data_IF_097421791314
#
_entry.id   IF_097421791314
#
_cell.length_a   1.000
_cell.length_b   1.000
_cell.length_c   1.000
_cell.angle_alpha   90.00
_cell.angle_beta   90.00
_cell.angle_gamma   90.00
#
_symmetry.space_group_name_H-M   'P 1'
#
loop_
_entity.id
_entity.type
_entity.pdbx_description
1 polymer ?
#
# COMPACT_ATOMS: atom_id res chain seq x y z
N UNK A 1 17.70 -21.50 23.91
CA UNK A 1 16.44 -20.73 23.24
C UNK A 1 15.48 -22.19 22.53
N UNK A 2 14.52 -22.33 22.09
CA UNK A 2 13.98 -23.07 21.05
C UNK A 2 13.48 -21.83 20.41
N UNK A 3 13.68 -22.05 19.03
CA UNK A 3 13.79 -20.64 18.01
C UNK A 3 11.89 -21.73 17.33
N UNK A 4 10.85 -21.19 17.16
CA UNK A 4 9.65 -21.51 17.09
C UNK A 4 9.24 -20.61 15.73
N UNK A 5 8.55 -21.14 14.97
CA UNK A 5 8.45 -20.52 13.68
C UNK A 5 7.15 -20.99 13.45
N UNK A 6 6.62 -19.94 13.44
CA UNK A 6 4.83 -19.72 13.54
C UNK A 6 4.72 -19.28 11.78
N UNK A 7 3.67 -19.68 11.09
CA UNK A 7 2.76 -19.18 9.94
C UNK A 7 2.03 -18.44 10.33
N UNK A 8 1.95 -17.16 9.96
CA UNK A 8 1.30 -15.97 10.32
C UNK A 8 -0.26 -16.56 9.62
N UNK A 9 -1.37 -16.01 10.00
CA UNK A 9 -2.99 -16.73 9.58
C UNK A 9 -2.92 -15.71 8.58
N UNK A 10 -3.74 -16.48 7.21
CA UNK A 10 -3.52 -15.48 5.75
C UNK A 10 -5.39 -15.58 5.88
N UNK A 11 -5.98 -14.92 6.60
CA UNK A 11 -7.22 -14.87 6.51
C UNK A 11 -8.03 -13.30 6.51
N UNK A 12 -8.62 -12.76 6.32
CA UNK A 12 -9.49 -13.78 4.76
C UNK A 12 -8.58 -13.48 3.58
N UNK A 13 -9.01 -14.22 2.48
CA UNK A 13 -8.08 -14.20 1.45
C UNK A 13 -8.43 -13.27 0.50
N UNK A 14 -8.05 -12.64 -0.18
CA UNK A 14 -8.53 -11.33 -0.71
C UNK A 14 -8.85 -11.77 -2.11
N UNK A 15 -9.89 -11.34 -3.13
CA UNK A 15 -10.51 -11.10 -4.16
C UNK A 15 -9.57 -10.35 -4.91
N UNK A 16 -8.51 -9.42 -5.06
CA UNK A 16 -7.89 -8.64 -5.89
C UNK A 16 -6.30 -8.44 -5.53
N UNK A 17 -5.13 -8.60 -6.63
CA UNK A 17 -4.04 -8.98 -5.98
C UNK A 17 -3.31 -7.83 -7.10
N UNK A 18 -2.55 -7.20 -6.06
CA UNK A 18 -1.21 -6.15 -6.88
C UNK A 18 -0.35 -7.23 -7.54
N UNK A 19 0.32 -6.84 -8.65
CA UNK A 19 1.51 -7.75 -8.91
C UNK A 19 2.40 -7.16 -8.41
N UNK A 20 3.38 -8.05 -7.41
CA UNK A 20 4.93 -7.20 -6.86
C UNK A 20 6.16 -7.56 -7.90
N UNK A 21 6.51 -6.87 -8.70
CA UNK A 21 7.80 -6.96 -9.46
C UNK A 21 8.79 -6.55 -8.48
N UNK A 22 10.03 -6.76 -8.84
CA UNK A 22 11.11 -7.08 -8.10
C UNK A 22 11.59 -5.28 -7.88
N UNK A 23 11.79 -5.00 -9.16
CA UNK A 23 12.05 -3.16 -9.16
C UNK A 23 12.10 -2.82 -10.21
N UNK A 24 11.32 -2.03 -10.68
CA UNK A 24 10.91 -1.17 -12.26
C UNK A 24 11.83 -0.13 -11.96
N UNK A 25 12.62 0.02 -13.02
CA UNK A 25 13.48 1.13 -13.00
C UNK A 25 12.23 2.52 -13.98
N UNK A 26 10.96 2.07 -14.23
CA UNK A 26 10.06 3.24 -14.58
C UNK A 26 8.56 2.99 -14.10
N UNK A 27 7.81 3.61 -13.79
CA UNK A 27 6.18 3.65 -13.64
C UNK A 27 5.66 2.29 -14.51
N UNK A 28 4.90 1.42 -13.89
CA UNK A 28 4.62 0.24 -14.76
C UNK A 28 3.46 0.45 -15.73
N UNK A 29 3.53 0.06 -17.20
CA UNK A 29 2.14 0.26 -18.27
C UNK A 29 1.40 -0.52 -17.28
N UNK A 30 0.15 -0.10 -17.85
CA UNK A 30 -1.54 -0.22 -17.75
C UNK A 30 -1.42 -1.66 -17.87
N UNK A 31 -0.87 -2.29 -19.05
CA UNK A 31 -1.18 -3.64 -19.49
C UNK A 31 -0.29 -4.50 -18.18
N UNK A 32 0.56 -3.88 -17.72
CA UNK A 32 1.28 -5.27 -16.17
C UNK A 32 0.75 -4.84 -15.08
N UNK A 33 0.03 -3.73 -14.71
CA UNK A 33 -0.71 -3.20 -13.18
C UNK A 33 -2.16 -4.26 -13.18
N UNK A 34 -3.15 -4.44 -11.98
CA UNK A 34 -4.07 -5.00 -11.61
C UNK A 34 -5.11 -3.80 -11.63
N UNK A 35 -6.19 -4.33 -12.69
CA UNK A 35 -7.31 -3.00 -12.81
C UNK A 35 -8.39 -3.15 -11.27
N UNK A 36 -8.90 -2.27 -11.20
CA UNK A 36 -9.98 -2.39 -10.22
C UNK A 36 -10.68 -1.19 -10.56
N UNK A 37 -11.98 -1.22 -10.92
CA UNK A 37 -12.99 -0.13 -11.62
C UNK A 37 -13.38 0.78 -9.79
N UNK A 38 -13.50 1.83 -9.67
CA UNK A 38 -14.28 2.87 -8.83
C UNK A 38 -15.74 2.27 -8.68
N UNK A 39 -16.40 2.45 -8.25
CA UNK A 39 -17.87 2.38 -7.81
C UNK A 39 -18.05 4.23 -7.51
N UNK A 40 -19.33 4.77 -8.42
CA UNK A 40 -19.59 5.71 -8.40
C UNK A 40 -20.61 5.92 -7.24
N UNK A 41 -20.52 6.59 -6.17
CA UNK A 41 -21.34 6.45 -5.06
C UNK A 41 -22.52 7.78 -5.19
N UNK A 42 -21.76 8.81 -5.70
CA UNK A 42 -22.72 10.08 -6.03
C UNK A 42 -22.46 10.62 -7.52
N UNK A 43 -23.66 11.41 -7.46
CA UNK A 43 -23.54 12.13 -9.23
C UNK A 43 -24.12 11.61 -9.86
N UNK A 44 -24.16 12.38 -11.25
CA UNK A 44 -25.08 11.68 -12.35
C UNK A 44 -24.37 10.70 -13.16
N UNK A 45 -25.04 9.75 -13.69
CA UNK A 45 -24.20 8.10 -14.24
C UNK A 45 -23.48 8.91 -16.09
N UNK A 46 -21.90 8.00 -15.97
CA UNK A 46 -21.81 8.52 -17.13
C UNK A 46 -20.24 8.86 -17.62
N UNK A 47 -19.72 8.42 -16.31
CA UNK A 47 -18.26 8.78 -16.28
C UNK A 47 -17.61 7.11 -15.54
N UNK A 48 -16.63 6.59 -16.46
CA UNK A 48 -15.67 5.52 -15.77
C UNK A 48 -14.58 5.44 -15.33
N UNK A 49 -14.32 4.97 -13.99
CA UNK A 49 -13.11 5.42 -13.14
C UNK A 49 -12.26 4.07 -12.96
N UNK A 50 -11.35 4.02 -13.89
CA UNK A 50 -10.91 2.62 -13.79
C UNK A 50 -9.52 3.40 -12.75
N UNK A 51 -8.67 2.31 -11.96
CA UNK A 51 -7.55 1.94 -11.05
C UNK A 51 -6.65 1.15 -11.71
N UNK A 52 -5.42 1.47 -11.38
CA UNK A 52 -4.53 0.32 -12.01
C UNK A 52 -3.20 0.61 -10.56
N UNK A 53 -3.24 -1.11 -10.92
CA UNK A 53 -2.19 -1.07 -9.09
C UNK A 53 -0.87 -2.14 -9.41
N UNK A 54 0.02 -1.80 -9.06
CA UNK A 54 1.18 -2.55 -8.78
C UNK A 54 2.15 -2.13 -7.58
N UNK A 55 3.31 -3.35 -7.11
CA UNK A 55 4.35 -2.63 -6.71
C UNK A 55 5.25 -3.20 -6.98
N UNK A 56 6.60 -2.57 -6.38
CA UNK A 56 7.49 -3.36 -6.45
C UNK A 56 8.25 -3.14 -5.18
N UNK A 57 9.95 -3.43 -4.73
CA UNK A 57 10.04 -3.34 -3.74
C UNK A 57 10.82 -2.54 -3.31
N UNK A 58 9.98 -1.37 -3.45
CA UNK A 58 10.24 0.43 -3.10
C UNK A 58 9.28 1.26 -3.19
N UNK A 59 8.52 0.88 -4.16
CA UNK A 59 6.93 1.50 -4.17
C UNK A 59 6.16 0.81 -4.51
N UNK A 60 4.91 2.02 -4.08
CA UNK A 60 3.38 1.13 -4.54
C UNK A 60 3.21 1.81 -5.67
N UNK A 61 2.70 1.54 -6.73
CA UNK A 61 2.20 2.22 -7.62
C UNK A 61 0.95 2.13 -8.13
N UNK A 62 0.45 3.15 -8.27
CA UNK A 62 -1.07 3.69 -8.64
C UNK A 62 -1.23 4.85 -9.76
N UNK A 63 -2.36 4.16 -10.87
CA UNK A 63 -2.72 4.70 -12.07
C UNK A 63 -4.10 4.69 -11.49
N UNK A 64 -4.69 6.62 -11.94
CA UNK A 64 -6.24 6.27 -12.32
C UNK A 64 -6.28 6.99 -13.12
N UNK A 65 -7.08 6.10 -14.37
CA UNK A 65 -7.99 6.63 -15.22
C UNK A 65 -9.54 7.36 -15.20
N UNK A 66 -9.77 8.50 -15.89
CA UNK A 66 -10.95 8.71 -16.31
C UNK A 66 -11.43 8.99 -17.36
N UNK A 67 -12.56 8.51 -17.73
CA UNK A 67 -13.07 8.78 -19.04
C UNK A 67 -13.67 10.42 -19.38
N UNK A 68 -12.86 11.09 -20.08
CA UNK A 68 -13.25 12.33 -20.74
C UNK A 68 -12.33 13.35 -19.74
N UNK A 69 -12.30 14.45 -21.05
CA UNK A 69 -11.43 15.86 -20.51
C UNK A 69 -11.27 16.40 -19.08
N UNK A 70 -10.83 16.41 -18.59
CA UNK A 70 -10.60 16.97 -16.60
C UNK A 70 -9.81 18.42 -17.13
N UNK A 71 -10.51 19.35 -16.00
CA UNK A 71 -9.83 20.41 -15.47
C UNK A 71 -9.14 20.23 -14.42
N UNK A 72 -7.30 20.19 -14.49
CA UNK A 72 -6.78 19.43 -13.71
C UNK A 72 -7.17 20.44 -12.22
N UNK A 73 -6.21 19.25 -10.82
CA UNK A 73 -6.87 19.67 -9.32
C UNK A 73 -6.40 20.87 -9.21
N UNK A 74 -7.52 21.81 -8.92
CA UNK A 74 -7.40 23.07 -8.08
C UNK A 74 -6.24 22.86 -6.94
N UNK A 75 -5.14 23.92 -6.87
CA UNK A 75 -4.19 23.24 -5.96
C UNK A 75 -4.44 23.47 -4.48
N UNK A 76 -5.64 23.37 -3.98
CA UNK A 76 -5.99 23.13 -2.83
C UNK A 76 -7.04 21.44 -2.55
N UNK A 77 -6.10 20.98 -2.11
CA UNK A 77 -6.69 19.63 -1.31
C UNK A 77 -7.55 19.49 -0.26
N UNK A 78 -8.91 19.64 -0.82
CA UNK A 78 -10.34 19.12 0.26
C UNK A 78 -10.25 17.76 -0.21
N UNK A 79 -11.48 17.19 0.69
CA UNK A 79 -12.27 16.23 0.59
C UNK A 79 -13.25 17.12 -0.33
N UNK A 80 -14.00 16.34 -1.58
CA UNK A 80 -15.03 17.22 -2.59
C UNK A 80 -14.45 17.55 -3.82
N UNK A 81 -13.16 18.64 -3.43
CA UNK A 81 -12.43 19.54 -4.34
C UNK A 81 -11.39 18.67 -5.40
N UNK A 82 -11.83 17.97 -6.27
CA UNK A 82 -10.92 17.45 -7.15
C UNK A 82 -10.15 16.39 -7.16
N UNK A 83 -9.78 16.57 -5.83
CA UNK A 83 -8.51 15.86 -5.00
C UNK A 83 -8.43 14.10 -5.23
N UNK A 84 -7.46 13.43 -5.57
CA UNK A 84 -7.63 11.49 -5.50
C UNK A 84 -6.81 11.57 -3.95
N UNK A 85 -7.71 10.86 -3.01
CA UNK A 85 -7.48 10.32 -1.84
C UNK A 85 -7.08 9.13 -1.63
N UNK A 86 -6.22 8.17 -1.31
CA UNK A 86 -5.37 7.11 -1.02
C UNK A 86 -5.57 6.79 0.50
N UNK A 87 -6.44 6.36 0.65
CA UNK A 87 -6.41 5.34 2.36
C UNK A 87 -5.43 4.17 2.42
N UNK A 88 -4.42 3.76 2.96
CA UNK A 88 -3.95 2.62 3.55
C UNK A 88 -3.70 2.15 4.76
N UNK A 89 -4.17 0.85 4.92
CA UNK A 89 -4.11 0.21 6.48
C UNK A 89 -3.31 -1.20 6.34
N UNK A 90 -2.66 -1.51 7.31
CA UNK A 90 -2.54 -3.11 7.75
C UNK A 90 -3.62 -3.72 8.37
N UNK A 91 -4.57 -3.37 8.85
CA UNK A 91 -6.03 -4.00 9.14
C UNK A 91 -6.59 -4.46 8.01
N UNK A 92 -7.06 -5.85 7.66
CA UNK A 92 -7.09 -6.83 6.48
C UNK A 92 -8.70 -7.17 6.81
N UNK A 93 -9.74 -7.32 8.34
CA UNK A 93 -10.68 -7.94 8.70
C UNK A 93 -12.28 -7.54 8.37
N UNK A 94 -11.62 -6.60 7.01
CA UNK A 94 -12.52 -5.92 6.56
C UNK A 94 -13.71 -4.97 7.41
N UNK A 95 -13.39 -4.95 9.01
CA UNK A 95 -13.70 -3.94 9.65
C UNK A 95 -13.80 -2.10 9.16
N UNK A 96 -14.43 -1.52 9.41
CA UNK A 96 -13.42 0.19 9.28
C UNK A 96 -12.53 0.07 10.36
N UNK A 97 -11.61 1.19 10.07
CA UNK A 97 -10.72 1.26 11.32
C UNK A 97 -10.54 2.73 11.10
N UNK A 98 -9.76 2.85 12.11
CA UNK A 98 -9.24 4.03 12.57
C UNK A 98 -7.51 4.40 12.62
N UNK A 99 -6.79 3.11 12.02
CA UNK A 99 -5.58 2.90 11.92
C UNK A 99 -5.05 2.74 10.31
N UNK A 100 -5.10 4.43 9.85
CA UNK A 100 -4.68 4.04 8.67
C UNK A 100 -3.76 5.11 7.95
N UNK A 101 -3.07 5.47 6.82
CA UNK A 101 -2.14 6.71 6.70
C UNK A 101 -3.14 7.02 4.95
N UNK A 102 -3.39 8.45 5.48
CA UNK A 102 -4.42 8.91 4.41
C UNK A 102 -3.58 9.87 3.70
N UNK A 103 -3.20 9.31 2.00
CA UNK A 103 -2.64 10.76 1.05
C UNK A 103 -3.33 10.99 0.08
N UNK A 104 -3.21 12.52 -0.15
CA UNK A 104 -3.79 13.54 -1.18
C UNK A 104 -2.90 13.86 -2.01
N UNK A 105 -3.34 13.69 -3.52
CA UNK A 105 -2.86 14.20 -4.65
C UNK A 105 -3.67 15.01 -5.27
N UNK A 106 -3.23 15.93 -5.80
CA UNK A 106 -3.69 17.13 -6.42
C UNK A 106 -2.66 17.96 -7.20
N UNK A 107 -3.19 19.14 -7.76
CA UNK A 107 -2.08 19.93 -8.32
C UNK A 107 -2.27 19.27 -10.07
N UNK A 108 -1.05 20.10 -10.91
CA UNK A 108 -0.55 19.37 -12.38
C UNK A 108 0.79 18.85 -12.30
N UNK A 109 1.12 18.37 -13.16
CA UNK A 109 2.64 18.04 -13.53
C UNK A 109 3.80 18.74 -13.21
N UNK A 110 3.21 20.03 -13.55
CA UNK A 110 3.85 21.29 -13.26
C UNK A 110 4.11 21.65 -11.96
N UNK A 111 3.27 21.46 -11.18
CA UNK A 111 2.50 21.80 -9.80
C UNK A 111 1.82 20.97 -8.66
N UNK A 112 2.61 19.91 -8.45
CA UNK A 112 2.35 18.59 -8.04
C UNK A 112 2.17 18.97 -6.42
N UNK A 113 0.85 18.53 -5.80
CA UNK A 113 0.34 18.53 -4.75
C UNK A 113 0.33 17.57 -3.96
N UNK A 114 1.37 17.08 -3.18
CA UNK A 114 0.96 15.49 -1.90
C UNK A 114 1.33 15.91 -0.60
N UNK A 115 0.17 15.62 -0.18
CA UNK A 115 0.62 15.56 1.51
C UNK A 115 -0.33 14.66 2.15
N UNK A 116 0.45 14.27 3.78
CA UNK A 116 -0.53 13.38 4.26
C UNK A 116 -1.38 13.85 4.88
N UNK A 117 -2.94 13.78 4.08
CA UNK A 117 -4.30 13.68 5.52
C UNK A 117 -4.33 13.18 6.45
N UNK A 118 -5.15 14.33 7.90
CA UNK A 118 -5.56 13.74 8.72
C UNK A 118 -7.26 14.06 8.87
N UNK A 119 -7.95 12.83 9.52
CA UNK A 119 -9.23 13.57 9.78
C UNK A 119 -9.67 14.85 9.23
N UNK A 120 -9.76 15.96 9.30
CA UNK A 120 -9.80 16.87 9.72
C UNK A 120 -9.38 17.71 8.24
N UNK A 121 -8.44 17.43 7.45
CA UNK A 121 -7.71 17.97 6.30
C UNK A 121 -6.59 18.57 6.53
N UNK A 122 -6.48 18.33 7.84
CA UNK A 122 -4.97 19.00 8.46
C UNK A 122 -3.89 17.80 7.88
N UNK A 123 -2.45 19.05 7.58
CA UNK A 123 -1.71 18.09 6.92
C UNK A 123 -0.63 17.62 8.27
N UNK A 124 -0.32 16.24 8.04
CA UNK A 124 0.24 15.45 8.98
C UNK A 124 1.64 15.72 8.49
N UNK A 125 2.33 16.80 9.46
CA UNK A 125 3.62 17.28 9.27
C UNK A 125 5.09 16.20 9.27
N UNK A 126 4.46 15.10 10.04
CA UNK A 126 5.64 13.97 10.13
C UNK A 126 6.19 12.58 8.80
N UNK A 127 4.87 13.27 7.74
CA UNK A 127 5.17 12.15 6.78
C UNK A 127 6.19 13.34 5.59
N UNK A 128 7.80 12.88 5.03
CA UNK A 128 8.55 13.18 4.04
C UNK A 128 7.54 12.96 2.72
N UNK A 129 6.41 13.87 2.39
CA UNK A 129 5.83 13.48 1.04
C UNK A 129 6.78 14.02 -0.33
N UNK A 130 7.36 14.60 -0.15
CA UNK A 130 8.64 14.80 -0.95
C UNK A 130 8.92 13.45 -2.14
N UNK A 131 9.28 12.61 -1.21
CA UNK A 131 9.55 11.42 -2.33
C UNK A 131 8.24 10.50 -3.04
N UNK A 132 7.57 11.08 -2.96
CA UNK A 132 6.35 10.78 -3.88
C UNK A 132 5.99 11.28 -5.10
N UNK A 133 6.11 10.50 -6.09
CA UNK A 133 6.02 11.16 -7.30
C UNK A 133 4.56 10.93 -8.09
N UNK A 134 4.09 12.32 -8.17
CA UNK A 134 2.47 11.89 -9.12
C UNK A 134 3.10 13.13 -10.58
N UNK A 135 2.16 12.57 -11.15
CA UNK A 135 1.96 13.36 -12.67
C UNK A 135 0.44 12.76 -13.09
N UNK A 136 0.07 14.42 -13.48
CA UNK A 136 -1.22 13.96 -14.38
C UNK A 136 -0.72 14.82 -15.57
N UNK A 137 -1.80 13.70 -16.79
CA UNK A 137 -1.89 14.05 -18.10
C UNK A 137 -3.11 13.68 -18.24
N UNK A 138 -3.21 14.94 -19.46
CA UNK A 138 -4.19 14.73 -20.23
C UNK A 138 -4.58 14.59 -21.52
N UNK A 139 -5.37 13.11 -22.25
CA UNK A 139 -4.80 13.26 -23.67
C UNK A 139 -6.58 13.54 -24.04
N UNK A 140 -6.66 12.82 -25.29
CA UNK A 140 -7.92 13.93 -26.28
C UNK A 140 -9.41 13.26 -25.71
N UNK A 141 -9.27 11.96 -24.66
CA UNK A 141 -10.63 11.48 -24.92
C UNK A 141 -10.29 11.30 -22.96
N UNK A 142 -9.12 11.27 -22.55
CA UNK A 142 -9.12 10.61 -20.82
C UNK A 142 -7.98 11.55 -19.73
N UNK A 143 -8.31 11.63 -18.71
CA UNK A 143 -7.11 12.05 -17.84
C UNK A 143 -6.85 10.90 -17.25
N UNK A 144 -5.77 11.05 -17.10
CA UNK A 144 -4.74 9.87 -16.22
C UNK A 144 -3.76 10.61 -14.84
N UNK A 145 -4.09 10.27 -14.17
CA UNK A 145 -3.60 10.11 -12.74
C UNK A 145 -2.00 9.24 -12.43
N UNK A 146 -1.31 9.02 -12.27
CA UNK A 146 -0.26 8.44 -11.93
C UNK A 146 0.43 8.92 -10.89
N UNK A 147 0.69 7.99 -10.08
CA UNK A 147 1.54 8.08 -8.31
C UNK A 147 2.43 6.94 -8.04
N UNK A 148 3.95 7.12 -7.84
CA UNK A 148 4.38 6.45 -6.96
C UNK A 148 4.53 6.97 -5.62
N UNK A 149 4.05 5.48 -4.76
CA UNK A 149 4.50 6.16 -2.88
C UNK A 149 5.68 5.27 -2.62
N UNK A 150 6.91 5.48 -2.09
CA UNK A 150 8.23 4.87 -1.34
C UNK A 150 7.12 3.50 -0.46
N UNK A 151 7.50 2.55 -0.16
CA UNK A 151 7.04 2.18 1.00
C UNK A 151 7.15 2.45 2.52
N UNK A 152 8.58 3.10 2.40
CA UNK A 152 9.11 3.99 3.39
C UNK A 152 8.60 4.77 3.49
N UNK A 153 7.58 5.73 3.03
CA UNK A 153 6.39 6.69 3.60
C UNK A 153 5.46 5.81 4.18
N UNK A 154 4.74 4.54 3.91
CA UNK A 154 4.47 3.97 4.33
C UNK A 154 4.30 3.03 5.75
N UNK A 155 4.84 2.89 6.68
CA UNK A 155 5.69 2.12 7.53
C UNK A 155 4.32 1.48 8.65
N UNK A 156 4.32 0.39 8.60
CA UNK A 156 5.02 -0.49 8.58
C UNK A 156 5.15 -1.13 7.06
N UNK A 157 4.23 -1.02 6.09
CA UNK A 157 3.82 -1.84 5.02
C UNK A 157 5.50 -2.40 4.42
N UNK A 158 4.66 -3.53 4.09
CA UNK A 158 6.26 -4.06 3.20
C UNK A 158 5.32 -5.19 2.85
N UNK A 159 5.80 -5.23 1.17
CA UNK A 159 5.05 -5.70 0.11
C UNK A 159 5.49 -7.51 0.38
N UNK A 160 6.58 -8.08 1.04
CA UNK A 160 6.84 -9.56 1.39
C UNK A 160 6.32 -9.99 2.79
N UNK A 161 5.95 -8.88 3.66
CA UNK A 161 5.74 -9.24 5.07
C UNK A 161 3.96 -9.26 5.07
N UNK A 162 3.51 -8.70 4.19
CA UNK A 162 1.62 -8.31 4.20
C UNK A 162 1.40 -8.89 3.23
N UNK A 163 1.33 -10.30 3.03
CA UNK A 163 0.37 -10.43 1.51
C UNK A 163 -0.80 -9.89 1.97
N UNK A 164 -1.63 -9.11 2.58
CA UNK A 164 -2.68 -8.02 2.57
C UNK A 164 -2.66 -6.81 3.39
N UNK A 165 -2.64 -6.20 1.91
CA UNK A 165 -3.25 -4.76 2.72
C UNK A 165 -4.64 -4.46 3.03
N UNK A 166 -4.76 -2.86 3.07
CA UNK A 166 -5.93 -2.81 2.92
C UNK A 166 -6.03 -1.21 2.31
N UNK A 167 -6.97 -1.34 1.55
CA UNK A 167 -7.29 0.05 0.94
C UNK A 167 -8.45 0.98 0.65
N UNK A 168 -8.29 1.60 0.20
CA UNK A 168 -9.30 2.55 -0.26
C UNK A 168 -9.06 3.63 -1.51
N UNK A 169 -9.08 3.89 -2.26
CA UNK A 169 -8.95 4.80 -3.51
C UNK A 169 -10.22 5.65 -4.03
N UNK A 170 -9.98 6.84 -3.50
CA UNK A 170 -11.38 7.75 -4.20
C UNK A 170 -10.49 8.97 -4.39
N UNK A 171 -11.85 9.36 -5.17
CA UNK A 171 -11.91 11.19 -6.23
C UNK A 171 -13.13 11.37 -6.37
N UNK A 172 -13.11 12.56 -5.72
CA UNK A 172 -14.40 13.75 -5.98
C UNK A 172 -14.19 14.34 -7.34
N UNK A 173 -15.05 14.47 -7.67
CA UNK A 173 -14.85 14.78 -9.37
C UNK A 173 -16.44 16.16 -9.53
N UNK A 174 -15.66 17.60 -9.90
CA UNK A 174 -17.12 18.46 -10.29
C UNK A 174 -17.13 18.06 -11.71
N UNK A 175 -18.26 18.50 -12.10
CA UNK A 175 -19.04 18.72 -13.48
C UNK A 175 -20.08 20.03 -13.02
N UNK A 176 -19.56 21.27 -14.60
CA UNK A 176 -20.42 22.30 -14.03
C UNK A 176 -21.10 22.68 -12.84
N UNK A 177 -22.32 22.31 -12.28
CA UNK A 177 -22.89 22.22 -10.75
C UNK A 177 -22.87 21.40 -9.97
N UNK A 178 -22.55 19.99 -10.50
CA UNK A 178 -22.85 18.74 -9.49
C UNK A 178 -20.97 18.19 -9.32
N UNK A 179 -21.43 17.27 -8.67
CA UNK A 179 -20.59 16.32 -7.89
C UNK A 179 -20.82 15.08 -7.64
N UNK A 180 -20.20 14.42 -8.53
CA UNK A 180 -19.56 12.75 -7.91
C UNK A 180 -18.50 12.41 -7.45
N UNK A 181 -18.57 11.67 -6.52
CA UNK A 181 -17.49 10.19 -5.54
C UNK A 181 -17.73 9.50 -6.47
N UNK A 182 -16.27 8.77 -6.33
CA UNK A 182 -15.87 7.56 -6.80
C UNK A 182 -15.41 7.04 -6.01
N UNK A 183 -15.02 5.49 -5.46
CA UNK A 183 -14.26 4.90 -4.59
C UNK A 183 -14.09 3.98 -4.98
N UNK A 184 -13.32 2.93 -4.74
CA UNK A 184 -12.71 1.83 -4.47
C UNK A 184 -13.99 0.57 -4.44
N UNK A 185 -14.38 1.24 -2.37
CA UNK A 185 -15.53 0.63 -2.08
C UNK A 185 -16.08 1.92 -0.88
N UNK A 186 -17.44 1.42 -1.04
CA UNK A 186 -18.17 2.76 -0.66
C UNK A 186 -17.53 2.83 1.01
N UNK A 187 -17.61 4.60 1.41
CA UNK A 187 -17.23 4.34 2.43
C UNK A 187 -18.39 5.53 3.35
N UNK A 188 -18.99 5.21 4.39
CA UNK A 188 -20.02 5.89 4.63
C UNK A 188 -19.34 7.37 5.30
N UNK A 189 -18.31 6.94 5.96
CA UNK A 189 -17.45 7.84 6.62
C UNK A 189 -16.28 8.98 6.11
N UNK A 190 -16.62 8.66 4.43
CA UNK A 190 -14.95 9.33 3.84
C UNK A 190 -15.39 11.00 4.42
N UNK A 191 -16.28 11.96 4.32
CA UNK A 191 -15.89 13.31 4.46
C UNK A 191 -16.64 13.57 6.34
N UNK A 192 -16.97 12.24 6.97
CA UNK A 192 -17.45 12.84 8.24
C UNK A 192 -16.71 13.30 9.34
N UNK A 193 -17.17 14.54 9.68
CA UNK A 193 -16.38 15.52 10.87
C UNK A 193 -16.45 14.50 12.13
N UNK A 194 -17.27 13.85 12.15
CA UNK A 194 -17.61 12.80 13.97
C UNK A 194 -16.93 11.93 13.66
N UNK A 195 -16.19 11.04 12.64
CA UNK A 195 -15.62 9.78 12.68
C UNK A 195 -14.53 9.66 11.96
N UNK A 196 -13.39 9.14 12.47
CA UNK A 196 -11.82 8.60 11.27
C UNK A 196 -11.96 7.52 11.11
N UNK A 197 -13.00 6.77 11.23
CA UNK A 197 -13.60 5.62 11.31
C UNK A 197 -13.52 5.36 9.10
N UNK A 198 -12.61 4.65 8.66
CA UNK A 198 -12.38 4.62 6.91
C UNK A 198 -12.84 3.13 6.56
N UNK A 199 -14.07 2.86 5.14
CA UNK A 199 -14.42 1.59 4.99
C UNK A 199 -12.80 1.28 4.63
N UNK A 200 -12.17 0.22 4.17
CA UNK A 200 -10.79 -0.51 3.68
C UNK A 200 -11.37 -1.69 2.76
N UNK A 201 -10.71 -1.63 1.67
CA UNK A 201 -11.05 -2.79 0.64
C UNK A 201 -9.73 -3.69 0.90
N UNK A 202 -9.53 -5.21 1.40
CA UNK A 202 -8.06 -6.05 1.38
C UNK A 202 -7.86 -6.52 -0.02
N UNK A 203 -6.69 -6.26 -0.42
CA UNK A 203 -5.53 -6.81 -1.15
C UNK A 203 -4.72 -7.28 -1.08
N UNK A 204 -4.59 -8.35 -1.71
CA UNK A 204 -3.29 -8.79 -1.74
C UNK A 204 -2.34 -8.43 -2.51
N UNK A 205 -0.88 -8.77 -2.43
CA UNK A 205 0.42 -8.66 -3.21
C UNK A 205 0.67 -9.94 -3.68
N UNK A 206 0.99 -10.57 -4.89
CA UNK A 206 1.38 -11.58 -5.31
C UNK A 206 2.60 -11.26 -6.37
N UNK A 207 3.86 -11.66 -6.18
CA UNK A 207 5.18 -11.90 -6.64
C UNK A 207 4.77 -12.29 -7.94
N UNK A 208 4.77 -11.45 -8.65
CA UNK A 208 5.25 -11.95 -10.37
C UNK A 208 6.46 -12.30 -10.61
N UNK A 209 6.48 -13.63 -11.03
CA UNK A 209 7.23 -14.34 -11.63
C UNK A 209 8.96 -14.49 -11.91
N UNK A 210 9.81 -14.36 -10.68
CA UNK A 210 11.15 -13.86 -10.87
C UNK A 210 12.14 -15.04 -10.48
N UNK A 211 13.53 -15.45 -11.29
CA UNK A 211 13.93 -16.60 -10.65
C UNK A 211 14.83 -16.52 -9.72
N UNK A 212 14.79 -15.69 -8.64
CA UNK A 212 15.33 -15.05 -7.68
C UNK A 212 14.55 -15.52 -6.07
N UNK A 213 15.10 -16.11 -5.49
CA UNK A 213 14.68 -15.97 -4.12
C UNK A 213 15.13 -14.55 -2.98
N UNK A 214 14.04 -13.95 -2.12
CA UNK A 214 13.79 -12.68 -2.19
C UNK A 214 13.45 -12.61 -0.14
N UNK A 215 14.22 -11.93 0.43
CA UNK A 215 13.22 -11.89 2.02
C UNK A 215 13.25 -10.01 2.67
N UNK A 216 12.39 -10.18 3.24
CA UNK A 216 12.34 -8.31 4.04
C UNK A 216 12.14 -8.85 5.37
N UNK A 217 12.33 -8.09 6.38
CA UNK A 217 12.58 -8.11 7.64
C UNK A 217 11.83 -6.89 8.26
N UNK A 218 10.82 -7.38 9.69
CA UNK A 218 10.66 -5.97 10.13
C UNK A 218 10.93 -6.58 11.49
N UNK A 219 11.23 -5.62 12.80
CA UNK A 219 11.45 -5.80 13.83
C UNK A 219 10.26 -5.22 14.43
N UNK A 220 9.22 -5.56 15.89
CA UNK A 220 8.38 -4.98 16.40
C UNK A 220 8.51 -4.31 17.29
N UNK A 221 9.55 -4.10 18.29
CA UNK A 221 10.54 -3.83 18.98
C UNK A 221 12.37 -3.86 18.98
N UNK A 222 12.63 -2.93 19.27
CA UNK A 222 13.92 -2.68 19.48
C UNK A 222 14.68 -2.62 20.72
N UNK A 223 13.62 -2.47 21.45
CA UNK A 223 14.13 -2.60 23.43
C UNK A 223 13.54 -4.01 23.75
N UNK A 224 13.95 -5.09 24.29
CA UNK A 224 14.00 -6.03 24.86
C UNK A 224 13.53 -5.95 26.81
N UNK A 225 11.99 -5.72 26.73
CA UNK A 225 11.57 -5.65 28.28
C UNK A 225 11.37 -7.28 28.19
N UNK A 226 11.85 -8.00 29.52
CA UNK A 226 12.05 -9.25 29.62
C UNK A 226 10.48 -10.02 29.55
N UNK A 227 9.30 -9.18 30.22
CA UNK A 227 7.93 -9.51 29.85
C UNK A 227 7.33 -9.68 28.76
N UNK A 228 8.42 -9.12 27.54
CA UNK A 228 7.64 -9.20 26.06
C UNK A 228 8.52 -9.77 25.30
N UNK A 229 8.91 -11.00 24.60
CA UNK A 229 9.52 -11.29 23.74
C UNK A 229 10.00 -10.43 22.66
N UNK A 230 11.04 -10.56 21.99
CA UNK A 230 11.44 -9.63 21.04
C UNK A 230 11.03 -10.65 19.77
N UNK A 231 10.35 -9.89 18.68
CA UNK A 231 9.69 -10.34 17.58
C UNK A 231 10.43 -9.78 16.51
N UNK A 232 10.65 -10.92 15.55
CA UNK A 232 10.78 -10.58 14.21
C UNK A 232 10.18 -11.28 13.33
N UNK A 233 9.26 -10.65 12.39
CA UNK A 233 8.91 -10.80 11.29
C UNK A 233 9.61 -10.59 10.04
N UNK A 234 9.99 -11.53 9.28
CA UNK A 234 10.61 -11.91 8.18
C UNK A 234 9.39 -12.36 7.12
N UNK A 235 9.55 -11.87 5.96
CA UNK A 235 8.54 -12.38 4.64
C UNK A 235 9.70 -12.85 3.70
N UNK A 236 9.25 -13.94 2.75
CA UNK A 236 10.52 -14.71 2.33
C UNK A 236 9.59 -15.41 0.56
N UNK A 237 9.86 -15.05 -0.36
CA UNK A 237 9.58 -15.60 -1.14
C UNK A 237 10.68 -16.40 -1.72
N UNK A 238 10.28 -17.86 -2.31
CA UNK A 238 11.01 -18.92 -3.49
C UNK A 238 10.32 -19.20 -4.73
N UNK A 239 11.44 -19.01 -5.51
CA UNK A 239 10.66 -19.18 -7.01
C UNK A 239 10.61 -20.64 -7.03
N UNK A 240 11.12 -21.83 -6.13
CA UNK A 240 11.40 -22.97 -6.54
C UNK A 240 11.54 -23.49 -5.14
N UNK A 241 10.87 -24.44 -4.63
CA UNK A 241 11.38 -25.53 -3.76
C UNK A 241 12.97 -25.37 -3.07
N UNK A 242 13.39 -24.40 -1.95
CA UNK A 242 14.97 -24.68 -1.85
C UNK A 242 15.09 -25.15 -0.41
N UNK A 243 16.56 -25.02 -0.17
CA UNK A 243 16.99 -25.17 1.71
C UNK A 243 17.05 -23.59 1.95
N UNK A 244 16.26 -23.39 3.07
CA UNK A 244 16.65 -22.08 3.54
C UNK A 244 17.63 -21.98 4.97
N UNK A 245 18.68 -21.31 4.87
CA UNK A 245 19.15 -21.12 6.19
C UNK A 245 18.93 -19.75 7.32
N UNK A 246 18.59 -20.02 7.97
CA UNK A 246 18.29 -19.05 9.44
C UNK A 246 19.56 -19.15 10.49
N UNK A 247 20.40 -18.25 10.20
CA UNK A 247 21.69 -18.02 11.17
C UNK A 247 21.07 -16.74 12.09
N UNK A 248 21.17 -17.11 13.29
CA UNK A 248 21.06 -15.40 14.06
C UNK A 248 22.43 -15.91 15.34
N UNK A 249 22.85 -14.43 15.68
CA UNK A 249 23.67 -14.34 16.50
C UNK A 249 23.37 -13.57 17.27
N UNK A 250 24.15 -13.64 18.46
CA UNK A 250 24.35 -12.40 19.26
C UNK A 250 25.38 -12.27 19.95
N UNK A 251 25.56 -10.59 19.79
CA UNK A 251 26.86 -10.07 19.77
C UNK A 251 27.17 -8.87 20.81
N UNK A 252 27.86 -9.20 21.31
CA UNK A 252 28.58 -7.33 22.35
C UNK A 252 29.96 -7.63 21.90
N UNK A 253 29.53 -5.59 20.73
CA UNK A 253 30.61 -5.26 20.20
C UNK A 253 30.61 -6.60 18.65
N UNK A 254 31.80 -6.95 18.78
CA UNK A 254 32.59 -7.50 17.65
C UNK A 254 32.54 -8.94 18.29
N UNK A 255 32.63 -9.36 19.96
CA UNK A 255 31.96 -10.40 20.52
C UNK A 255 31.40 -11.40 20.02
N UNK A 256 30.83 -12.48 20.01
CA UNK A 256 30.21 -13.28 19.76
C UNK A 256 29.50 -14.00 20.79
N UNK A 257 28.21 -13.98 21.66
CA UNK A 257 27.95 -14.73 22.43
C UNK A 257 26.92 -15.84 22.44
N UNK A 258 26.15 -15.62 21.20
CA UNK A 258 25.62 -16.88 21.22
C UNK A 258 25.16 -17.32 19.55
N UNK A 259 25.70 -18.21 19.10
CA UNK A 259 24.88 -18.62 17.80
C UNK A 259 23.61 -19.46 17.81
N UNK A 260 23.20 -19.42 16.83
CA UNK A 260 21.86 -20.25 15.95
C UNK A 260 21.98 -20.47 14.92
N UNK A 261 21.93 -21.93 14.43
CA UNK A 261 21.80 -22.38 12.79
C UNK A 261 20.56 -23.23 12.53
N UNK A 262 19.90 -22.84 12.00
CA UNK A 262 18.60 -23.89 11.70
C UNK A 262 18.22 -23.70 10.29
N UNK A 263 18.20 -25.18 9.38
CA UNK A 263 17.65 -25.15 8.18
C UNK A 263 16.55 -25.51 8.08
N UNK A 264 15.84 -25.38 7.09
CA UNK A 264 14.28 -25.89 6.62
C UNK A 264 14.21 -25.87 5.04
N UNK A 265 13.42 -26.72 4.59
CA UNK A 265 13.19 -26.87 2.91
C UNK A 265 12.00 -26.00 2.93
N UNK A 266 12.39 -25.21 2.30
CA UNK A 266 11.07 -23.93 2.14
C UNK A 266 10.63 -24.28 0.50
N UNK A 267 8.93 -24.15 0.76
CA UNK A 267 8.71 -24.94 -0.80
C UNK A 267 8.79 -23.53 -1.55
N UNK A 268 8.10 -23.50 -2.75
CA UNK A 268 8.16 -22.56 -3.62
C UNK A 268 6.96 -21.60 -3.40
N UNK A 269 6.70 -19.96 -3.81
CA UNK A 269 5.61 -19.18 -2.58
C UNK A 269 6.16 -18.19 -2.21
N UNK A 270 5.63 -17.43 -1.28
CA UNK A 270 5.87 -16.90 -0.13
C UNK A 270 5.35 -16.99 0.88
N UNK A 271 6.49 -17.20 1.99
CA UNK A 271 6.28 -17.02 3.55
C UNK A 271 6.59 -16.35 4.63
N UNK A 272 5.86 -16.71 5.26
CA UNK A 272 5.79 -15.41 6.51
C UNK A 272 6.11 -16.23 8.36
N UNK A 273 6.99 -15.88 8.78
CA UNK A 273 7.93 -16.35 9.72
C UNK A 273 7.40 -14.97 10.58
N UNK A 274 7.31 -15.88 11.59
CA UNK A 274 7.79 -14.95 13.05
C UNK A 274 8.44 -15.77 14.15
N UNK A 275 9.95 -15.18 14.71
CA UNK A 275 11.14 -15.25 15.12
C UNK A 275 10.87 -14.73 17.04
N UNK A 276 10.21 -15.43 17.84
CA UNK A 276 10.33 -15.13 19.29
C UNK A 276 11.57 -15.78 20.09
#
# INVERSE_FOLDING_TARGET
MALELFPTPSWPRPSFYFPLHFELKKFPPKTEMAMQPLQQITGPPGQEVMSYWACDSLNLFLALEVSQQTEGPRHKVQPWEDTLILNVSRQTDCQSTTCYTSLGFAGTSKKPHVFAITHHGVRFPQLDCSKIKYKFTVDANNSLFTVAVPWSILPPLRPLLYETIAINLSIARRFEEERALYQLVEDENYNSESTDLRRLFPVGICPKLGNSAYAQSFLTCNLWHGDRPMQINLGLYNPQTCPAKLDIAIKEGDACLETHSSTVELGSGCHHWTLR
#
